data_IF_392689879665
#
_entry.id   IF_392689879665
#
_cell.length_a   1.000
_cell.length_b   1.000
_cell.length_c   1.000
_cell.angle_alpha   90.00
_cell.angle_beta   90.00
_cell.angle_gamma   90.00
#
_symmetry.space_group_name_H-M   'P 1'
#
loop_
_entity.id
_entity.type
_entity.pdbx_description
1 polymer ?
#
# COMPACT_ATOMS: atom_id res chain seq x y z
N UNK A 1 29.80 5.98 2.49
CA UNK A 1 30.37 6.27 3.30
C UNK A 1 30.01 6.08 4.30
N UNK A 2 30.60 5.32 5.68
CA UNK A 2 29.90 4.74 6.94
C UNK A 2 29.62 6.12 7.49
N UNK A 3 28.88 6.29 8.28
CA UNK A 3 28.19 7.21 9.36
C UNK A 3 28.42 6.48 10.49
N UNK A 4 28.92 7.50 11.41
CA UNK A 4 29.12 6.98 13.42
C UNK A 4 27.82 7.80 13.97
N UNK A 5 27.21 6.85 14.75
CA UNK A 5 25.96 7.03 15.29
C UNK A 5 27.00 7.70 16.75
N UNK A 6 26.42 8.83 17.32
CA UNK A 6 26.69 9.32 18.05
C UNK A 6 25.87 9.30 19.01
N UNK A 7 24.86 9.30 19.46
CA UNK A 7 23.97 9.34 20.72
C UNK A 7 22.83 8.71 19.92
N UNK A 8 21.92 7.58 20.42
CA UNK A 8 20.41 6.98 20.44
C UNK A 8 19.92 7.78 21.86
N UNK A 9 18.42 8.24 21.16
CA UNK A 9 17.67 8.24 22.51
C UNK A 9 16.08 8.00 22.22
N UNK A 10 15.71 6.61 23.24
CA UNK A 10 14.88 5.96 23.11
C UNK A 10 13.25 7.47 23.10
N UNK A 11 12.47 7.26 22.01
CA UNK A 11 11.45 8.00 22.25
C UNK A 11 10.16 7.21 22.24
N UNK A 12 9.71 7.54 23.37
CA UNK A 12 8.25 6.58 23.89
C UNK A 12 8.77 4.90 24.29
N UNK A 13 7.41 4.83 24.50
CA UNK A 13 7.34 3.33 25.08
C UNK A 13 7.74 2.11 24.42
N UNK A 14 8.71 1.45 23.89
CA UNK A 14 8.82 -0.14 22.88
C UNK A 14 7.49 -0.82 22.57
N UNK A 15 7.29 -0.96 21.60
CA UNK A 15 5.81 -1.68 20.91
C UNK A 15 6.54 -2.92 20.14
N UNK A 16 5.76 -3.79 20.81
CA UNK A 16 6.25 -5.56 19.95
C UNK A 16 5.07 -5.42 19.46
N UNK A 17 5.34 -5.81 18.36
CA UNK A 17 4.21 -7.00 17.10
C UNK A 17 4.29 -8.58 17.53
N UNK A 18 3.61 -8.90 17.72
CA UNK A 18 3.38 -10.77 17.63
C UNK A 18 2.32 -11.60 16.03
N UNK A 19 2.82 -12.78 16.01
CA UNK A 19 2.14 -13.38 14.91
C UNK A 19 1.81 -12.06 13.78
N UNK A 20 0.55 -12.31 13.31
CA UNK A 20 0.36 -11.60 12.00
C UNK A 20 1.08 -9.99 11.77
N UNK A 21 0.70 -9.31 12.79
CA UNK A 21 1.34 -8.00 13.02
C UNK A 21 2.28 -7.73 13.18
N UNK A 22 3.14 -9.14 13.43
CA UNK A 22 4.79 -8.84 13.15
C UNK A 22 4.89 -9.17 12.00
N UNK A 23 4.49 -9.79 11.12
CA UNK A 23 5.13 -10.60 9.38
C UNK A 23 4.20 -8.80 8.74
N UNK A 24 3.31 -8.11 9.24
CA UNK A 24 2.90 -6.97 8.75
C UNK A 24 4.03 -5.51 8.90
N UNK A 25 4.39 -5.93 9.67
CA UNK A 25 5.79 -5.15 10.46
C UNK A 25 6.90 -5.28 9.71
N UNK A 26 7.06 -6.20 9.40
CA UNK A 26 8.54 -7.00 8.31
C UNK A 26 8.11 -6.33 6.64
N UNK A 27 7.14 -6.56 6.32
CA UNK A 27 6.48 -6.44 5.30
C UNK A 27 7.00 -4.59 5.40
N UNK A 28 6.42 -4.03 6.20
CA UNK A 28 6.28 -2.42 6.37
C UNK A 28 7.72 -2.00 5.67
N UNK A 29 8.91 -3.13 6.73
CA UNK A 29 10.65 -2.45 6.74
C UNK A 29 11.12 -3.02 5.54
N UNK A 30 10.49 -3.98 5.12
CA UNK A 30 11.05 -4.54 3.18
C UNK A 30 10.29 -3.42 2.48
N UNK A 31 9.12 -3.39 2.59
CA UNK A 31 8.77 -1.83 1.61
C UNK A 31 9.65 -0.80 1.40
N UNK A 32 9.98 -0.10 2.47
CA UNK A 32 10.98 0.86 2.90
C UNK A 32 12.18 1.20 2.40
N UNK A 33 12.66 -0.32 2.50
CA UNK A 33 14.15 -0.14 2.12
C UNK A 33 14.14 -1.16 0.68
N UNK A 34 12.63 -0.98 0.16
CA UNK A 34 13.22 -1.05 -1.24
C UNK A 34 13.09 0.33 -2.15
N UNK A 35 12.01 1.40 -1.88
CA UNK A 35 11.58 1.66 -2.44
C UNK A 35 12.61 3.53 -1.84
N UNK A 36 12.96 3.59 -0.72
CA UNK A 36 13.86 4.56 0.16
C UNK A 36 15.34 4.51 -0.52
N UNK A 37 15.79 5.51 -1.12
CA UNK A 37 16.62 5.72 -1.39
C UNK A 37 17.60 6.47 0.19
N UNK A 38 19.41 5.61 0.45
CA UNK A 38 19.77 6.09 1.26
C UNK A 38 20.51 7.35 1.48
N UNK A 39 20.38 8.16 2.40
CA UNK A 39 20.82 9.45 2.96
C UNK A 39 20.18 10.88 2.37
N UNK A 40 18.50 10.20 1.83
CA UNK A 40 17.35 11.48 1.20
C UNK A 40 16.41 11.25 2.43
N UNK A 41 16.50 12.73 3.27
CA UNK A 41 15.61 12.80 3.97
C UNK A 41 14.13 12.57 3.79
N UNK A 42 13.42 11.89 4.57
CA UNK A 42 11.74 11.15 4.49
C UNK A 42 11.16 11.40 5.93
N UNK A 43 10.84 12.50 5.86
CA UNK A 43 10.40 12.75 7.38
C UNK A 43 8.92 12.14 7.53
N UNK A 44 7.84 12.81 6.05
CA UNK A 44 6.66 12.28 5.98
C UNK A 44 6.46 11.08 6.27
N UNK A 45 7.18 10.43 5.48
CA UNK A 45 7.39 8.77 4.96
C UNK A 45 6.98 7.99 6.12
N UNK A 46 8.39 8.56 7.38
CA UNK A 46 8.80 7.99 8.89
C UNK A 46 7.46 8.47 9.55
N UNK A 47 6.58 9.85 9.70
CA UNK A 47 6.00 9.80 9.99
C UNK A 47 4.37 8.23 9.86
N UNK A 48 4.27 8.68 8.52
CA UNK A 48 3.33 7.64 8.29
C UNK A 48 3.46 6.57 8.80
N UNK A 49 4.69 5.87 8.94
CA UNK A 49 6.17 4.60 9.13
C UNK A 49 5.00 4.44 10.97
N UNK A 50 5.94 5.13 11.81
CA UNK A 50 5.64 5.27 12.90
C UNK A 50 3.86 5.10 13.28
N UNK A 51 3.45 6.07 12.62
CA UNK A 51 1.44 6.32 13.08
C UNK A 51 0.86 4.26 12.75
N UNK A 52 1.18 4.16 11.50
CA UNK A 52 0.94 2.62 11.03
C UNK A 52 1.93 1.68 11.90
N UNK A 53 2.93 1.73 13.00
CA UNK A 53 3.21 0.78 13.44
C UNK A 53 2.49 0.90 15.13
N UNK A 54 1.93 1.97 15.33
CA UNK A 54 1.09 2.19 16.37
C UNK A 54 -0.02 1.58 15.93
N UNK A 55 -0.60 1.42 14.87
CA UNK A 55 -2.11 0.80 14.69
C UNK A 55 -1.58 -1.02 14.89
N UNK A 56 -0.40 -1.06 14.12
CA UNK A 56 -0.37 -2.48 14.31
C UNK A 56 -0.17 -3.03 15.75
N UNK A 57 0.97 -2.34 16.66
CA UNK A 57 0.72 -2.74 17.77
C UNK A 57 -0.55 -2.84 18.95
N UNK A 58 -1.32 -1.88 18.44
CA UNK A 58 -2.71 -1.76 19.28
C UNK A 58 -3.87 -3.00 18.58
N UNK A 59 -3.56 -3.58 17.53
CA UNK A 59 -4.48 -4.39 17.50
C UNK A 59 -3.81 -5.94 17.90
N UNK A 60 -4.16 -6.34 19.27
CA UNK A 60 -3.72 -7.00 20.38
C UNK A 60 -4.33 -8.60 19.90
N UNK A 61 -5.15 -8.23 18.96
CA UNK A 61 -6.44 -9.62 18.70
C UNK A 61 -5.88 -10.02 17.39
N UNK A 62 -5.27 -9.61 16.75
CA UNK A 62 -4.44 -10.13 15.81
C UNK A 62 -5.47 -10.29 14.36
N UNK A 63 -6.66 -9.01 14.80
CA UNK A 63 -7.38 -8.81 13.40
C UNK A 63 -7.44 -8.75 11.84
N UNK A 64 -7.41 -9.93 11.18
CA UNK A 64 -6.91 -9.23 9.86
C UNK A 64 -7.15 -8.52 9.25
N UNK A 65 -8.78 -7.74 9.54
CA UNK A 65 -9.67 -6.72 9.12
C UNK A 65 -8.57 -5.13 9.23
N UNK A 66 -8.66 -5.58 10.46
CA UNK A 66 -7.58 -4.10 11.04
C UNK A 66 -5.82 -3.81 10.80
N UNK A 67 -5.46 -5.01 10.21
CA UNK A 67 -4.16 -5.33 9.81
C UNK A 67 -4.33 -5.20 8.76
N UNK A 68 -5.12 -5.36 7.56
CA UNK A 68 -4.95 -5.22 6.07
C UNK A 68 -5.42 -3.75 5.97
N UNK A 69 -6.20 -3.01 6.48
CA UNK A 69 -6.68 -1.73 6.93
C UNK A 69 -4.83 -0.49 7.08
N UNK A 70 -4.19 -1.26 7.98
CA UNK A 70 -3.17 -0.11 8.48
C UNK A 70 -2.54 -0.18 6.83
N UNK A 71 -1.97 -1.37 6.68
CA UNK A 71 -1.47 -1.81 5.79
C UNK A 71 -1.70 -1.45 4.66
N UNK A 72 -3.20 -1.06 3.73
CA UNK A 72 -3.93 -0.59 2.92
C UNK A 72 -3.27 1.10 2.57
N UNK A 73 -3.96 1.41 3.58
CA UNK A 73 -3.53 2.62 4.26
C UNK A 73 -1.95 3.42 4.14
N UNK A 74 -0.96 2.72 4.41
CA UNK A 74 0.04 2.97 4.57
C UNK A 74 0.80 2.70 3.35
N UNK A 75 -0.17 2.01 1.89
CA UNK A 75 0.56 1.58 1.22
C UNK A 75 0.18 2.79 -0.11
N UNK A 76 -1.22 3.37 0.41
CA UNK A 76 -1.98 4.91 -0.51
C UNK A 76 -0.99 5.69 0.28
N UNK A 77 -0.46 6.07 1.57
CA UNK A 77 -0.26 7.25 1.71
C UNK A 77 1.25 7.06 1.50
N UNK A 78 1.98 6.34 1.23
CA UNK A 78 3.46 6.03 0.74
C UNK A 78 3.55 6.42 -0.89
N UNK A 79 2.43 5.87 -1.53
CA UNK A 79 2.65 6.32 -3.12
C UNK A 79 2.64 7.43 -3.54
N UNK A 80 1.86 7.87 -2.43
CA UNK A 80 1.05 9.32 -2.38
C UNK A 80 2.96 10.77 -2.37
N UNK A 81 3.39 10.31 -1.34
CA UNK A 81 4.40 10.66 -0.64
C UNK A 81 5.43 10.52 -1.98
N UNK A 82 5.47 9.47 -2.39
CA UNK A 82 6.77 9.29 -3.52
C UNK A 82 5.93 10.10 -4.98
N UNK A 83 4.88 10.58 -4.68
CA UNK A 83 4.78 11.66 -6.32
C UNK A 83 3.57 10.73 -7.28
N UNK A 84 3.19 9.34 -6.47
CA UNK A 84 2.74 8.20 -7.73
C UNK A 84 1.21 7.96 -6.76
N UNK A 85 0.61 8.95 -6.00
CA UNK A 85 -0.87 9.00 -5.84
C UNK A 85 -2.07 8.06 -6.84
N UNK A 86 -2.70 7.42 -6.09
CA UNK A 86 -3.84 6.97 -6.97
C UNK A 86 -4.74 7.99 -7.05
N UNK A 87 -5.32 7.82 -8.48
CA UNK A 87 -6.66 8.56 -8.21
C UNK A 87 -7.97 7.87 -8.75
N UNK A 88 -8.53 7.57 -8.14
CA UNK A 88 -9.85 6.94 -8.29
C UNK A 88 -11.15 7.36 -8.86
N UNK A 89 -11.02 8.33 -8.86
CA UNK A 89 -12.27 9.19 -9.43
C UNK A 89 -12.46 9.91 -10.63
N UNK A 90 -10.94 9.68 -11.18
CA UNK A 90 -11.13 10.11 -12.94
C UNK A 90 -10.09 9.09 -13.85
N UNK A 91 -10.59 9.33 -14.81
CA UNK A 91 -10.02 9.06 -15.96
C UNK A 91 -8.62 8.93 -16.25
N UNK A 92 -7.64 8.58 -16.25
CA UNK A 92 -6.31 8.86 -16.43
C UNK A 92 -5.70 9.09 -17.53
N UNK A 93 -6.59 9.09 -18.85
CA UNK A 93 -6.02 9.44 -20.07
C UNK A 93 -7.01 10.71 -20.81
N UNK A 94 -8.46 10.77 -19.91
CA UNK A 94 -9.14 12.00 -20.46
C UNK A 94 -9.47 12.92 -19.48
N UNK A 95 -8.93 12.78 -18.30
CA UNK A 95 -9.04 13.18 -16.65
C UNK A 95 -10.64 13.61 -16.82
N UNK A 96 -11.56 12.61 -17.12
CA UNK A 96 -12.69 12.72 -17.28
C UNK A 96 -12.83 12.37 -15.89
N UNK A 97 -14.51 12.37 -15.03
CA UNK A 97 -14.94 12.10 -13.99
C UNK A 97 -15.43 9.93 -14.47
N UNK A 98 -14.89 9.50 -13.41
CA UNK A 98 -14.92 8.06 -13.33
C UNK A 98 -16.32 8.05 -13.91
N UNK A 99 -16.68 6.65 -14.92
CA UNK A 99 -18.53 6.10 -15.18
C UNK A 99 -18.60 5.35 -14.62
N UNK A 100 -19.51 5.06 -13.88
CA UNK A 100 -19.73 3.82 -12.96
C UNK A 100 -20.02 2.45 -13.86
N UNK A 101 -20.71 2.69 -15.26
CA UNK A 101 -20.88 1.79 -16.02
C UNK A 101 -20.09 1.51 -16.87
N UNK A 102 -18.62 1.62 -16.85
CA UNK A 102 -17.50 1.46 -17.70
C UNK A 102 -16.42 0.95 -17.05
N UNK A 103 -15.73 -0.10 -17.31
CA UNK A 103 -14.79 -1.48 -17.30
C UNK A 103 -13.25 -0.30 -16.82
N UNK A 104 -12.47 -0.28 -16.18
CA UNK A 104 -11.19 0.46 -16.19
C UNK A 104 -10.61 -0.38 -15.83
N UNK A 105 -9.18 -0.50 -16.36
CA UNK A 105 -7.78 -1.25 -16.15
C UNK A 105 -7.18 -0.16 -15.43
N UNK A 106 -5.75 -0.36 -14.84
CA UNK A 106 -4.38 -0.10 -14.10
C UNK A 106 -3.62 0.11 -15.49
N UNK A 107 -3.40 1.06 -15.28
CA UNK A 107 -2.08 1.68 -16.41
C UNK A 107 -1.05 2.59 -15.24
N UNK A 108 0.36 1.89 -15.37
CA UNK A 108 0.99 2.55 -14.24
C UNK A 108 1.38 4.04 -14.26
N UNK A 109 1.38 4.46 -15.47
CA UNK A 109 1.74 5.69 -15.87
C UNK A 109 0.50 6.76 -16.04
N UNK A 110 -0.28 6.25 -16.06
CA UNK A 110 -1.45 6.61 -16.53
C UNK A 110 -2.49 7.13 -15.64
N UNK A 111 -2.60 5.84 -14.68
CA UNK A 111 -3.52 5.42 -13.40
C UNK A 111 -4.56 4.36 -14.19
N UNK A 112 -5.88 4.87 -13.47
CA UNK A 112 -7.32 4.12 -14.30
C UNK A 112 -7.82 4.59 -15.53
N UNK A 113 -7.44 3.70 -16.53
CA UNK A 113 -8.14 4.25 -18.04
C UNK A 113 -9.08 3.50 -18.23
N UNK A 114 -9.96 3.81 -19.08
CA UNK A 114 -11.05 3.20 -20.02
C UNK A 114 -10.58 1.54 -20.30
N UNK A 115 -11.29 0.58 -20.12
CA UNK A 115 -10.91 -0.75 -20.55
C UNK A 115 -11.08 -1.01 -22.42
N UNK A 116 -10.73 -1.78 -23.23
CA UNK A 116 -10.53 -1.97 -24.39
C UNK A 116 -11.44 -3.26 -24.18
N UNK A 117 -12.15 -3.51 -25.76
CA UNK A 117 -12.61 -4.99 -25.32
C UNK A 117 -10.96 -5.94 -26.12
N UNK A 118 -10.24 -5.55 -26.40
CA UNK A 118 -8.71 -6.52 -26.04
C UNK A 118 -8.27 -6.62 -25.02
N UNK A 119 -8.62 -5.95 -23.92
CA UNK A 119 -7.64 -5.90 -22.68
C UNK A 119 -7.46 -7.19 -22.26
N UNK A 120 -6.34 -7.78 -21.81
CA UNK A 120 -6.38 -9.50 -21.59
C UNK A 120 -5.89 -8.83 -19.75
N UNK A 121 -6.09 -7.86 -19.14
CA UNK A 121 -5.05 -7.73 -17.79
C UNK A 121 -5.77 -8.04 -16.96
N UNK A 122 -5.26 -8.80 -16.13
CA UNK A 122 -5.85 -9.48 -14.51
C UNK A 122 -6.47 -8.57 -13.82
N UNK A 123 -6.61 -7.17 -13.98
CA UNK A 123 -6.80 -6.24 -12.87
C UNK A 123 -7.89 -5.30 -13.97
N UNK A 124 -8.58 -5.55 -14.13
CA UNK A 124 -10.15 -5.01 -14.61
C UNK A 124 -11.03 -4.46 -13.37
N UNK A 125 -11.62 -3.65 -13.38
CA UNK A 125 -12.65 -3.04 -12.04
C UNK A 125 -13.76 -2.35 -12.95
N UNK A 126 -15.09 -2.31 -12.55
CA UNK A 126 -16.54 -1.37 -13.06
C UNK A 126 -15.48 -0.14 -12.42
N UNK A 127 -16.15 1.12 -12.56
CA UNK A 127 -16.47 2.59 -12.13
C UNK A 127 -17.08 2.24 -11.25
N UNK A 128 -17.75 1.91 -10.57
CA UNK A 128 -18.54 1.75 -9.32
C UNK A 128 -17.60 1.18 -8.86
N UNK A 129 -16.56 0.23 -8.55
CA UNK A 129 -15.69 -0.53 -7.55
C UNK A 129 -14.68 0.63 -7.83
N UNK A 130 -14.30 1.53 -8.70
CA UNK A 130 -13.10 2.36 -8.28
C UNK A 130 -13.76 3.47 -7.57
N UNK A 131 -15.15 3.64 -7.56
CA UNK A 131 -15.55 5.06 -6.56
C UNK A 131 -15.27 4.48 -4.96
N UNK A 132 -15.71 3.30 -4.84
CA UNK A 132 -15.73 2.65 -3.38
C UNK A 132 -14.47 3.05 -2.94
N UNK A 133 -13.29 2.68 -3.44
CA UNK A 133 -12.04 2.70 -3.18
C UNK A 133 -11.48 4.14 -2.87
N UNK A 134 -12.01 5.32 -3.00
CA UNK A 134 -12.18 6.70 -2.83
C UNK A 134 -12.17 6.77 -1.36
N UNK A 135 -13.40 6.29 -0.72
CA UNK A 135 -13.62 5.70 0.71
C UNK A 135 -13.86 4.48 0.66
N UNK A 136 -13.01 3.81 1.15
CA UNK A 136 -12.80 2.15 1.08
C UNK A 136 -13.98 1.61 2.22
N UNK A 137 -14.87 1.09 2.41
CA UNK A 137 -15.12 -0.08 3.59
C UNK A 137 -14.50 -1.49 3.29
N UNK A 138 -13.17 -1.21 4.19
CA UNK A 138 -12.70 -2.14 4.99
C UNK A 138 -13.61 -3.26 5.59
N UNK A 139 -14.84 -2.72 5.61
CA UNK A 139 -15.63 -4.28 6.02
C UNK A 139 -15.80 -5.33 4.90
N UNK A 140 -15.75 -4.74 3.55
CA UNK A 140 -15.97 -5.54 2.61
C UNK A 140 -15.23 -5.98 2.07
N UNK A 141 -15.05 -7.56 1.86
CA UNK A 141 -13.95 -8.13 1.12
C UNK A 141 -13.62 -7.78 0.07
N UNK A 142 -14.38 -7.17 -1.03
CA UNK A 142 -14.34 -7.37 -2.25
C UNK A 142 -13.53 -6.04 -2.86
N UNK A 143 -13.97 -5.06 -1.33
CA UNK A 143 -13.19 -3.89 -1.90
C UNK A 143 -11.81 -3.93 -1.49
N UNK A 144 -10.89 -4.83 -0.07
CA UNK A 144 -10.29 -5.25 0.61
C UNK A 144 -8.93 -5.77 -0.68
N UNK A 145 -9.43 -6.78 -1.19
CA UNK A 145 -9.12 -7.54 -2.06
C UNK A 145 -8.99 -6.84 -3.52
N UNK A 146 -9.63 -6.26 -4.17
CA UNK A 146 -9.22 -4.80 -5.02
C UNK A 146 -8.24 -4.19 -4.92
N UNK A 147 -8.37 -3.15 -3.75
CA UNK A 147 -7.92 -2.27 -3.01
C UNK A 147 -5.94 -2.91 -2.91
N UNK A 148 -5.92 -3.69 -2.37
CA UNK A 148 -4.74 -4.86 -3.03
C UNK A 148 -4.36 -5.40 -3.80
N UNK A 149 -5.09 -5.70 -4.49
CA UNK A 149 -4.14 -5.93 -6.10
C UNK A 149 -3.80 -4.60 -6.83
N UNK A 150 -4.72 -3.53 -6.83
CA UNK A 150 -4.26 -2.36 -7.07
C UNK A 150 -2.56 -1.65 -6.08
N UNK A 151 -2.62 -1.66 -4.90
CA UNK A 151 -1.38 -0.90 -4.39
C UNK A 151 -0.35 -2.10 -4.44
N UNK A 152 -0.61 -3.34 -4.88
CA UNK A 152 0.68 -4.21 -5.28
C UNK A 152 1.07 -3.97 -6.66
N UNK A 153 0.26 -3.65 -7.49
CA UNK A 153 1.07 -3.53 -8.91
C UNK A 153 1.13 -2.10 -9.35
N UNK A 154 0.24 -0.90 -8.05
CA UNK A 154 1.12 0.06 -8.44
C UNK A 154 2.67 0.40 -7.69
N UNK A 155 2.70 -0.40 -6.68
CA UNK A 155 4.02 -0.10 -5.91
C UNK A 155 4.88 -0.87 -6.79
N UNK A 156 4.27 -2.29 -7.89
CA UNK A 156 5.48 -3.05 -8.29
C UNK A 156 6.96 -2.15 -9.21
N UNK A 157 6.55 -1.91 -9.78
CA UNK A 157 7.83 -1.12 -10.62
C UNK A 157 8.74 -0.25 -9.66
N UNK A 158 8.45 0.50 -8.61
CA UNK A 158 9.57 0.75 -7.14
C UNK A 158 9.97 -0.05 -6.51
N UNK A 159 9.98 -1.53 -6.78
CA UNK A 159 10.18 -2.75 -5.57
C UNK A 159 11.49 -3.60 -6.52
N UNK A 160 11.57 -3.26 -7.60
CA UNK A 160 12.68 -4.06 -8.75
C UNK A 160 12.09 -5.07 -8.84
N UNK A 161 12.92 -6.19 -9.35
CA UNK A 161 12.68 -7.65 -9.49
C UNK A 161 12.49 -8.81 -8.83
N UNK A 162 13.14 -8.40 -7.83
CA UNK A 162 13.40 -9.36 -6.85
C UNK A 162 12.11 -9.42 -5.95
N UNK A 163 11.21 -10.38 -5.45
CA UNK A 163 9.70 -10.43 -4.79
C UNK A 163 10.28 -10.21 -3.53
N UNK A 164 9.40 -9.46 -2.50
CA UNK A 164 9.66 -9.34 -1.25
C UNK A 164 9.11 -10.82 -0.38
N UNK A 165 10.31 -10.84 0.63
CA UNK A 165 10.43 -12.07 1.25
C UNK A 165 9.56 -11.99 2.54
N UNK A 166 9.11 -11.05 2.78
CA UNK A 166 7.93 -10.42 4.14
C UNK A 166 6.62 -11.62 3.42
N UNK A 167 6.15 -11.00 2.39
CA UNK A 167 5.34 -11.69 1.72
C UNK A 167 5.14 -13.66 1.55
N UNK A 168 6.40 -14.06 1.61
CA UNK A 168 6.88 -15.38 2.10
C UNK A 168 5.78 -16.03 3.23
N UNK A 169 6.62 -15.31 4.57
CA UNK A 169 6.05 -15.24 5.68
C UNK A 169 5.08 -15.24 6.18
N UNK A 170 3.98 -14.32 5.39
CA UNK A 170 2.49 -13.99 5.94
C UNK A 170 1.83 -15.34 5.18
N UNK A 171 2.34 -16.27 4.15
CA UNK A 171 1.62 -17.19 3.37
C UNK A 171 2.00 -18.32 4.33
N UNK A 172 2.62 -18.26 5.19
CA UNK A 172 2.91 -19.78 5.79
C UNK A 172 2.20 -19.94 7.64
N UNK A 173 1.76 -18.55 7.82
CA UNK A 173 0.95 -18.27 8.69
C UNK A 173 -0.11 -18.69 8.56
N UNK A 174 -1.05 -19.02 7.81
CA UNK A 174 -2.35 -19.49 7.01
C UNK A 174 -2.06 -21.11 7.15
#
# INVERSE_FOLDING_TARGET
ELKTLLGAETVGASRYLSGRTLYAGLYLNELLLRVLHPGVEQQDIFRVYAETQVLLAANTAADDVLTEHALRDFELRLLSLLGFALDFCRDGSSGAAVDTGLLYRFDVEQGFVVASGSDTDDLLCMGSQLLALDKPDFTDGEVRRLLKHITRRALAPHLGSRPLASRALYRRAD
#
